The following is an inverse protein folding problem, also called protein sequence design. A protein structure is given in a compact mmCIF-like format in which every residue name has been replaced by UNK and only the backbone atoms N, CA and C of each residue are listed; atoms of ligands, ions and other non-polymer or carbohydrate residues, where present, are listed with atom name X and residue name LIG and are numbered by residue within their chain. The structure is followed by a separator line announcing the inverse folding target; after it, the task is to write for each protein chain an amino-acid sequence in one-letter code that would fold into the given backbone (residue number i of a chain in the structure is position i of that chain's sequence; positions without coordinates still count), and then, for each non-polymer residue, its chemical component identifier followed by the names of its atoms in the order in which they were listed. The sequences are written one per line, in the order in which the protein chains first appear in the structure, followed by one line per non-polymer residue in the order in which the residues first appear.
data_IF_735482456655
#
_entry.id   IF_735482456655
#
_cell.length_a   1.000
_cell.length_b   1.000
_cell.length_c   1.000
_cell.angle_alpha   90.00
_cell.angle_beta   90.00
_cell.angle_gamma   90.00
#
_symmetry.space_group_name_H-M   'P 1'
#
loop_
_entity.id
_entity.type
_entity.pdbx_description
1 polymer ?
#
# COMPACT_ATOMS: atom_id res chain seq x y z
N UNK A 1 3.96 -20.83 -9.88
CA UNK A 1 3.18 -20.04 -10.87
C UNK A 1 4.15 -18.71 -10.53
N UNK A 2 3.43 -17.93 -11.58
CA UNK A 2 4.06 -16.38 -11.04
C UNK A 2 3.00 -15.73 -11.08
N UNK A 3 2.74 -14.63 -10.37
CA UNK A 3 2.17 -13.98 -9.88
C UNK A 3 2.53 -12.28 -10.21
N UNK A 4 1.49 -11.37 -11.37
CA UNK A 4 2.17 -10.76 -11.66
C UNK A 4 1.39 -8.84 -10.86
N UNK A 5 0.12 -9.14 -12.22
CA UNK A 5 -0.84 -7.32 -11.22
C UNK A 5 -1.14 -7.47 -10.04
N UNK A 6 -1.56 -8.59 -9.48
CA UNK A 6 -2.14 -8.81 -8.51
C UNK A 6 -0.95 -8.03 -6.94
N UNK A 7 0.48 -8.32 -7.11
CA UNK A 7 1.34 -8.30 -6.00
C UNK A 7 1.86 -6.74 -6.22
N UNK A 8 0.93 -6.04 -7.20
CA UNK A 8 1.71 -4.39 -7.02
C UNK A 8 1.03 -3.61 -6.25
N UNK A 9 -0.21 -4.18 -5.31
CA UNK A 9 -0.99 -3.04 -4.42
C UNK A 9 -1.50 -3.77 -3.64
N UNK A 10 -1.13 -4.95 -3.42
CA UNK A 10 -1.75 -6.23 -2.79
C UNK A 10 -0.81 -7.64 -2.23
N UNK A 11 0.57 -6.80 -1.46
CA UNK A 11 1.71 -7.92 -1.21
C UNK A 11 1.02 -9.19 -0.15
N UNK A 12 0.12 -8.92 0.41
CA UNK A 12 -0.83 -10.03 1.05
C UNK A 12 -0.90 -11.45 0.14
N UNK A 13 -0.78 -11.22 -0.80
CA UNK A 13 -1.41 -12.32 -2.06
C UNK A 13 -0.48 -13.88 -1.77
N UNK A 14 0.51 -13.02 -1.65
CA UNK A 14 2.18 -14.50 -1.44
C UNK A 14 1.42 -15.22 0.21
N UNK A 15 1.07 -14.26 1.22
CA UNK A 15 0.70 -14.88 2.41
C UNK A 15 -0.16 -15.74 2.42
N UNK A 16 -1.26 -15.55 1.17
CA UNK A 16 -2.72 -16.23 0.94
C UNK A 16 -2.36 -17.28 0.37
N UNK A 17 -1.52 -17.62 -0.66
CA UNK A 17 -0.98 -18.49 -1.68
C UNK A 17 -0.34 -19.55 -1.18
N UNK A 18 1.13 -19.24 -0.30
CA UNK A 18 1.45 -19.79 1.13
C UNK A 18 0.57 -21.20 1.64
N UNK A 19 -0.30 -20.08 2.30
CA UNK A 19 -0.76 -20.21 3.39
C UNK A 19 -1.89 -21.77 2.49
N UNK A 20 -2.52 -21.68 1.51
CA UNK A 20 -3.54 -22.20 0.57
C UNK A 20 -2.52 -23.51 0.36
N UNK A 21 -1.66 -23.23 -0.17
CA UNK A 21 -0.64 -24.06 -0.44
C UNK A 21 -0.21 -25.47 0.65
N UNK A 22 -0.25 -25.00 2.19
CA UNK A 22 0.06 -25.66 3.08
C UNK A 22 -2.12 -26.72 3.86
N UNK A 23 -2.97 -25.86 2.80
CA UNK A 23 -4.37 -26.66 3.41
C UNK A 23 -4.52 -25.69 4.63
N UNK A 24 -3.96 -24.37 4.73
CA UNK A 24 -4.54 -23.42 5.59
C UNK A 24 -5.46 -22.25 4.69
N UNK A 25 -6.51 -22.01 5.37
CA UNK A 25 -7.27 -20.70 5.05
C UNK A 25 -6.78 -19.85 4.93
N UNK A 26 -7.07 -18.64 4.12
CA UNK A 26 -6.27 -17.22 4.63
C UNK A 26 -6.87 -16.65 5.80
N UNK A 27 -6.16 -16.26 6.35
CA UNK A 27 -6.56 -15.28 7.56
C UNK A 27 -7.53 -13.88 7.33
N UNK A 28 -8.31 -13.76 7.44
CA UNK A 28 -9.14 -12.08 7.30
C UNK A 28 -7.95 -11.12 7.19
N UNK A 29 -8.20 -10.24 6.48
CA UNK A 29 -7.06 -8.48 6.52
C UNK A 29 -7.06 -8.25 8.19
N UNK A 30 -6.33 -7.96 8.10
CA UNK A 30 -6.17 -7.33 9.68
C UNK A 30 -6.42 -5.80 9.62
N UNK A 31 -7.50 -5.35 10.95
CA UNK A 31 -7.46 -4.10 10.73
C UNK A 31 -6.02 -3.33 10.49
N UNK A 32 -6.10 -2.33 9.31
CA UNK A 32 -4.61 -1.46 9.24
C UNK A 32 -3.78 -2.33 8.45
N UNK A 33 -3.54 -3.92 7.88
CA UNK A 33 -2.90 -4.55 7.48
C UNK A 33 -2.58 -3.44 6.32
N UNK A 34 -3.12 -2.98 5.38
CA UNK A 34 -3.55 -2.29 4.17
C UNK A 34 -2.87 -0.90 4.50
N UNK A 35 -2.58 -0.20 5.76
CA UNK A 35 -2.06 0.86 5.96
C UNK A 35 -0.30 0.60 6.37
N UNK A 36 -0.09 -0.31 7.16
CA UNK A 36 0.99 -0.70 7.56
C UNK A 36 1.55 -0.72 6.11
N UNK A 37 1.30 -1.66 4.83
CA UNK A 37 1.90 -2.37 3.93
C UNK A 37 2.35 -0.80 3.22
N UNK A 38 1.42 0.11 3.40
CA UNK A 38 1.54 1.49 2.38
C UNK A 38 2.57 1.84 3.78
N UNK A 39 2.79 1.63 4.52
CA UNK A 39 3.83 3.05 5.53
C UNK A 39 5.10 2.51 4.78
N UNK A 40 5.29 0.58 5.20
CA UNK A 40 6.28 -0.20 4.97
C UNK A 40 7.14 -0.07 3.70
N UNK A 41 6.30 -0.12 2.58
CA UNK A 41 6.24 0.55 1.36
C UNK A 41 7.11 1.98 1.22
N UNK A 42 6.24 3.03 1.35
CA UNK A 42 7.18 4.02 1.63
C UNK A 42 8.59 4.58 2.61
N UNK A 43 8.88 3.51 3.62
CA UNK A 43 9.90 3.36 4.30
C UNK A 43 11.04 2.85 3.23
N UNK A 44 10.71 2.00 2.81
CA UNK A 44 11.71 1.11 1.87
C UNK A 44 11.97 1.99 0.85
N UNK A 45 10.90 2.64 -0.13
CA UNK A 45 11.38 3.86 -1.06
C UNK A 45 12.26 4.73 -0.46
N UNK A 46 12.21 5.34 0.65
CA UNK A 46 13.08 6.27 1.15
C UNK A 46 14.53 5.45 1.38
N UNK A 47 14.24 4.72 2.29
CA UNK A 47 15.75 3.45 2.24
C UNK A 47 16.82 3.40 1.19
N UNK A 48 15.58 2.69 -0.09
CA UNK A 48 16.88 2.46 -1.34
C UNK A 48 17.06 3.31 -2.40
N UNK A 49 15.97 4.71 -2.07
CA UNK A 49 16.19 5.92 -3.09
C UNK A 49 16.12 6.87 -2.94
N UNK A 50 16.52 7.52 -1.79
CA UNK A 50 16.08 9.04 -1.16
C UNK A 50 15.04 9.69 -0.94
N UNK A 51 14.69 10.32 -0.60
CA UNK A 51 13.30 10.94 0.03
C UNK A 51 12.77 11.71 -1.36
N UNK A 52 13.65 12.14 -2.32
CA UNK A 52 12.25 12.85 -3.38
C UNK A 52 12.13 11.82 -4.40
N UNK A 53 12.61 10.93 -4.46
CA UNK A 53 12.41 9.63 -5.51
C UNK A 53 11.45 9.09 -4.83
N UNK A 54 11.39 8.92 -3.99
CA UNK A 54 10.43 8.01 -2.31
C UNK A 54 9.25 8.79 -2.72
N UNK A 55 9.54 9.54 -2.52
CA UNK A 55 7.80 10.59 -2.94
C UNK A 55 7.03 10.54 -4.34
N UNK A 56 8.05 10.82 -5.31
CA UNK A 56 7.83 10.37 -6.85
C UNK A 56 7.22 9.36 -7.27
N UNK A 57 7.59 8.04 -6.08
CA UNK A 57 7.20 6.98 -6.57
C UNK A 57 6.08 6.94 -5.75
N UNK A 58 5.81 7.47 -4.51
CA UNK A 58 4.12 7.03 -4.35
C UNK A 58 3.27 8.04 -4.79
N UNK A 59 3.42 9.05 -5.76
CA UNK A 59 2.53 9.59 -6.76
C UNK A 59 2.13 8.80 -7.64
N UNK A 60 2.56 7.40 -7.83
CA UNK A 60 2.47 6.85 -8.73
C UNK A 60 1.84 5.75 -8.37
N UNK A 61 2.62 5.29 -7.15
CA UNK A 61 2.43 3.39 -6.49
C UNK A 61 1.24 3.73 -5.64
N UNK A 62 1.35 4.72 -4.46
CA UNK A 62 0.00 4.41 -3.47
C UNK A 62 -1.49 4.23 -4.01
N UNK A 63 -1.95 4.69 -5.16
CA UNK A 63 -2.92 4.40 -5.56
C UNK A 63 -3.74 3.18 -6.00
N UNK A 64 -2.59 2.01 -6.05
CA UNK A 64 -2.88 1.02 -6.35
C UNK A 64 -2.99 0.50 -5.14
N UNK A 65 -3.03 0.58 -3.70
CA UNK A 65 -3.34 0.01 -2.35
C UNK A 65 -4.48 0.15 -2.52
N UNK A 66 -5.06 0.96 -3.01
CA UNK A 66 -6.76 1.18 -3.10
C UNK A 66 -8.13 0.28 -3.47
N UNK A 67 -7.55 -0.73 -4.19
CA UNK A 67 -8.61 -1.46 -5.00
C UNK A 67 -9.15 -2.08 -3.94
N UNK A 68 -10.77 -2.51 -3.66
CA UNK A 68 -11.59 -2.87 -2.89
C UNK A 68 -11.75 -1.73 -1.72
N UNK A 69 -11.07 -0.65 -1.32
CA UNK A 69 -11.29 -0.15 -0.16
C UNK A 69 -11.79 1.16 0.20
N UNK A 70 -12.82 1.47 0.96
CA UNK A 70 -13.76 2.62 1.75
C UNK A 70 -12.68 3.76 1.78
N UNK A 71 -12.67 4.98 1.27
CA UNK A 71 -11.85 6.07 0.79
C UNK A 71 -10.69 5.60 -0.40
N UNK A 72 -10.86 4.55 -0.65
CA UNK A 72 -9.78 5.10 -2.06
C UNK A 72 -9.52 5.42 -3.11
N UNK A 73 -10.78 6.20 -2.84
CA UNK A 73 -10.92 7.95 -3.62
C UNK A 73 -10.46 9.14 -2.99
N UNK A 74 -10.35 9.34 -1.92
CA UNK A 74 -9.59 10.19 -1.42
C UNK A 74 -8.12 10.24 -1.56
N UNK A 75 -7.32 9.37 -1.07
CA UNK A 75 -6.19 8.52 -1.45
C UNK A 75 -5.89 8.80 -2.83
N UNK A 76 -6.38 8.11 -3.68
CA UNK A 76 -5.98 8.38 -5.57
C UNK A 76 -6.30 9.82 -5.73
N UNK A 77 -6.91 10.71 -5.11
CA UNK A 77 -6.93 12.67 -5.37
C UNK A 77 -5.62 12.90 -5.04
N UNK A 78 -5.53 12.71 -3.31
CA UNK A 78 -4.26 12.86 -2.43
C UNK A 78 -2.93 12.70 -3.37
N UNK A 79 -2.94 11.74 -4.36
CA UNK A 79 -1.31 10.84 -4.23
C UNK A 79 -0.95 12.24 -5.08
N UNK A 80 -1.15 12.91 -6.05
CA UNK A 80 -0.85 14.05 -6.36
C UNK A 80 0.10 14.72 -5.97
N UNK A 81 -0.60 15.24 -4.65
CA UNK A 81 0.23 16.21 -3.94
C UNK A 81 1.18 16.25 -3.25
N UNK A 82 1.76 14.89 -3.16
CA UNK A 82 2.92 14.58 -2.07
C UNK A 82 4.14 14.93 -2.25
N UNK A 83 4.85 15.97 -1.67
CA UNK A 83 6.20 16.63 -1.92
C UNK A 83 7.16 16.53 -1.17
N UNK A 84 6.14 15.66 0.09
CA UNK A 84 7.36 15.08 1.35
C UNK A 84 6.83 13.95 2.14
N UNK A 85 7.50 13.20 2.30
CA UNK A 85 7.23 11.70 3.35
C UNK A 85 6.18 12.05 3.99
N UNK A 86 6.42 13.43 5.03
CA UNK A 86 5.31 13.62 6.20
C UNK A 86 3.96 13.68 5.53
N UNK A 87 3.41 14.56 4.03
CA UNK A 87 2.32 14.07 3.35
C UNK A 87 2.17 13.36 2.81
N UNK A 88 3.05 11.76 2.69
CA UNK A 88 2.57 11.07 2.54
C UNK A 88 1.97 9.59 3.43
N UNK A 89 2.69 10.19 4.38
CA UNK A 89 2.41 9.32 5.62
C UNK A 89 0.83 9.98 6.22
N UNK A 90 0.74 11.29 6.27
CA UNK A 90 -0.73 11.79 6.16
C UNK A 90 -1.74 11.28 5.48
N UNK A 91 -1.70 11.19 4.19
CA UNK A 91 -2.09 10.80 3.31
C UNK A 91 -2.52 9.44 3.26
N UNK A 92 -1.71 8.49 4.12
CA UNK A 92 -1.56 7.29 4.55
C UNK A 92 -2.94 7.33 5.55
N UNK A 93 -2.75 7.76 6.42
CA UNK A 93 -3.52 7.79 8.00
C UNK A 93 -5.08 8.14 7.56
N UNK A 94 -5.40 9.09 6.74
CA UNK A 94 -6.61 9.64 6.47
C UNK A 94 -7.07 8.71 5.44
N UNK A 95 -6.55 8.47 4.66
CA UNK A 95 -7.32 6.90 4.00
C UNK A 95 -7.83 6.04 4.90
N UNK A 96 -6.69 5.50 6.13
CA UNK A 96 -7.33 4.51 7.06
C UNK A 96 -8.57 5.10 7.86
N UNK A 97 -8.68 6.43 8.46
CA UNK A 97 -9.37 6.63 9.20
C UNK A 97 -11.16 7.13 8.51
N UNK A 98 -10.95 6.76 7.12
CA UNK A 98 -12.08 6.92 6.08
C UNK A 98 -12.61 8.61 5.81
N UNK A 99 -11.87 9.27 6.25
CA UNK A 99 -11.81 11.13 5.52
C UNK A 99 -11.49 11.18 4.46
#
# INVERSE_FOLDING_TARGET
VMVGRRAIGYPRIFTEIAGMLRGEPAPPEAAGERRRAMRRYLELSVNCFGTETACALMRHRLGWFTKGLRGGAVLRGGVRGIRSVDQAIELIEDFDRGR
#
